data_IF_415037935170
#
_entry.id   IF_415037935170
#
_cell.length_a   1.000
_cell.length_b   1.000
_cell.length_c   1.000
_cell.angle_alpha   90.00
_cell.angle_beta   90.00
_cell.angle_gamma   90.00
#
_symmetry.space_group_name_H-M   'P 1'
#
loop_
_entity.id
_entity.type
_entity.pdbx_description
1 polymer ?
#
# COMPACT_ATOMS: atom_id res chain seq x y z
N UNK A 1 29.50 34.28 4.02
CA UNK A 1 27.99 34.81 3.38
C UNK A 1 26.86 33.98 4.12
N UNK A 2 26.29 34.61 4.59
CA UNK A 2 24.83 34.11 4.94
C UNK A 2 23.77 34.43 4.24
N UNK A 3 23.42 33.32 3.30
CA UNK A 3 22.54 33.35 2.25
C UNK A 3 21.23 33.89 2.67
N UNK A 4 20.52 35.62 2.30
CA UNK A 4 19.45 35.76 2.75
C UNK A 4 18.48 35.26 2.11
N UNK A 5 17.45 34.24 2.65
CA UNK A 5 16.26 33.42 1.67
C UNK A 5 15.36 34.73 1.72
N UNK A 6 15.20 34.50 0.57
CA UNK A 6 13.81 35.24 -0.52
C UNK A 6 12.51 35.21 0.27
N UNK A 7 11.27 36.18 0.50
CA UNK A 7 10.06 36.21 1.49
C UNK A 7 9.30 35.06 0.96
N UNK A 8 9.48 34.34 -0.67
CA UNK A 8 8.56 33.66 -0.98
C UNK A 8 9.37 32.06 -0.51
N UNK A 9 10.25 32.11 -0.73
CA UNK A 9 11.20 30.82 0.60
C UNK A 9 10.87 30.67 1.82
N UNK A 10 10.69 31.83 2.80
CA UNK A 10 9.99 31.81 4.23
C UNK A 10 8.42 31.54 4.29
N UNK A 11 8.01 31.87 3.29
CA UNK A 11 6.30 31.41 2.83
C UNK A 11 6.11 30.41 2.79
N UNK A 12 6.92 29.52 1.99
CA UNK A 12 6.62 28.09 1.32
C UNK A 12 7.17 27.21 2.31
N UNK A 13 8.60 27.20 3.36
CA UNK A 13 8.84 26.43 4.15
C UNK A 13 7.92 25.84 5.10
N UNK A 14 6.66 26.25 5.76
CA UNK A 14 5.77 25.75 6.93
C UNK A 14 5.36 24.29 5.90
N UNK A 15 4.61 25.06 4.51
CA UNK A 15 3.89 24.09 3.68
C UNK A 15 4.71 22.65 3.44
N UNK A 16 5.73 22.69 2.92
CA UNK A 16 6.85 21.99 2.63
C UNK A 16 7.78 21.35 3.81
N UNK A 17 7.51 21.39 4.54
CA UNK A 17 7.62 20.73 6.36
C UNK A 17 7.11 19.26 5.91
N UNK A 18 8.39 18.18 6.95
CA UNK A 18 7.60 16.87 7.12
C UNK A 18 6.67 16.51 7.66
N UNK A 19 5.58 15.83 7.17
CA UNK A 19 4.57 15.43 8.09
C UNK A 19 4.68 15.32 9.61
N UNK A 20 4.23 16.02 10.62
CA UNK A 20 3.89 15.31 12.09
C UNK A 20 3.21 14.47 12.40
N UNK A 21 3.39 13.50 13.07
CA UNK A 21 2.48 12.88 13.93
C UNK A 21 1.26 13.20 14.51
N UNK A 22 0.80 14.67 14.73
CA UNK A 22 -0.10 15.12 15.73
C UNK A 22 -1.03 15.51 13.80
N UNK A 23 -0.41 16.04 13.14
CA UNK A 23 -1.11 16.44 11.74
C UNK A 23 -2.05 15.10 11.15
N UNK A 24 -1.02 13.91 11.14
CA UNK A 24 -1.07 12.47 10.81
C UNK A 24 -2.26 11.81 11.37
N UNK A 25 -2.05 12.38 12.58
CA UNK A 25 -3.44 11.27 13.60
C UNK A 25 -4.76 12.34 13.32
N UNK A 26 -4.57 13.48 13.84
CA UNK A 26 -6.01 14.83 13.47
C UNK A 26 -6.25 14.24 12.05
N UNK A 27 -5.73 14.59 10.84
CA UNK A 27 -5.88 13.68 9.49
C UNK A 27 -6.47 11.95 9.43
N UNK A 28 -6.42 10.89 10.10
CA UNK A 28 -6.72 9.87 10.04
C UNK A 28 -7.97 10.18 10.61
N UNK A 29 -8.25 10.54 11.69
CA UNK A 29 -9.79 10.60 12.52
C UNK A 29 -10.57 11.24 11.97
N UNK A 30 -10.25 12.76 11.18
CA UNK A 30 -11.31 13.30 10.07
C UNK A 30 -11.34 12.54 8.87
N UNK A 31 -10.84 11.30 8.64
CA UNK A 31 -11.10 10.95 7.71
C UNK A 31 -12.13 9.49 7.69
N UNK A 32 -11.74 8.77 8.90
CA UNK A 32 -12.44 7.84 9.25
C UNK A 32 -13.92 8.19 9.75
N UNK A 33 -14.15 9.58 10.36
CA UNK A 33 -15.17 9.97 10.79
C UNK A 33 -16.20 10.58 9.54
N UNK A 34 -15.34 11.20 8.20
CA UNK A 34 -16.27 11.26 7.40
C UNK A 34 -16.45 10.42 6.34
N UNK A 35 -15.60 9.26 6.45
CA UNK A 35 -16.28 8.27 5.49
C UNK A 35 -16.74 6.93 6.88
N UNK A 36 -17.16 7.14 7.84
CA UNK A 36 -18.03 5.97 8.91
C UNK A 36 -19.12 5.61 8.34
N UNK A 37 -19.94 6.58 7.61
CA UNK A 37 -21.43 6.01 6.94
C UNK A 37 -21.02 5.01 5.82
N UNK A 38 -19.68 5.04 5.38
CA UNK A 38 -19.95 4.12 3.93
C UNK A 38 -19.14 2.89 3.97
N UNK A 39 -17.98 3.01 5.08
CA UNK A 39 -16.74 2.44 5.06
C UNK A 39 -17.72 0.80 5.09
N UNK A 40 -17.31 -0.46 4.23
CA UNK A 40 -17.40 -1.83 4.95
C UNK A 40 -16.74 -1.88 6.65
N UNK A 41 -17.10 -3.12 7.27
CA UNK A 41 -16.62 -3.66 7.98
C UNK A 41 -15.12 -3.64 7.81
N UNK A 42 -14.37 -4.13 6.78
CA UNK A 42 -13.72 -4.07 6.54
C UNK A 42 -12.45 -2.95 5.51
N UNK A 43 -12.16 -2.38 6.39
CA UNK A 43 -10.82 -1.49 5.28
C UNK A 43 -10.00 -1.19 6.08
N UNK A 44 -9.01 -0.77 5.74
CA UNK A 44 -7.43 -0.28 6.34
C UNK A 44 -7.17 1.15 6.32
N UNK A 45 -6.42 1.93 6.15
CA UNK A 45 -5.69 3.12 6.16
C UNK A 45 -4.22 2.19 5.60
N UNK A 46 -3.70 2.70 4.66
CA UNK A 46 -2.58 2.05 4.03
C UNK A 46 -1.66 3.11 4.00
N UNK A 47 -2.05 4.38 4.42
CA UNK A 47 -0.74 5.14 4.27
C UNK A 47 -1.26 6.67 4.65
N UNK A 48 -0.33 7.63 5.19
CA UNK A 48 -1.16 9.13 5.34
C UNK A 48 0.37 9.72 5.05
N UNK A 49 0.24 11.31 4.07
CA UNK A 49 1.54 11.40 3.73
C UNK A 49 0.67 13.17 2.83
N UNK A 50 2.16 14.00 3.23
CA UNK A 50 1.85 15.61 2.39
C UNK A 50 1.41 15.45 0.70
N UNK A 51 -0.22 16.23 0.86
CA UNK A 51 -0.37 16.68 -0.64
C UNK A 51 -0.06 18.07 -0.73
N UNK A 52 0.55 18.41 -1.55
CA UNK A 52 0.78 19.31 -2.18
C UNK A 52 0.68 20.01 -3.57
N UNK A 53 -0.35 20.60 -3.53
CA UNK A 53 -0.46 20.92 -5.09
C UNK A 53 0.14 22.22 -5.71
N UNK A 54 0.23 22.20 -6.82
CA UNK A 54 0.45 23.20 -7.52
C UNK A 54 -0.21 24.50 -7.36
N UNK A 55 0.27 25.41 -6.78
CA UNK A 55 -0.33 26.59 -6.64
C UNK A 55 -0.57 27.29 -7.98
N UNK A 56 -1.35 28.59 -7.98
CA UNK A 56 -1.44 29.44 -9.00
C UNK A 56 -0.74 30.16 -8.72
N UNK A 57 -0.03 31.08 -10.12
CA UNK A 57 1.21 31.98 -9.81
C UNK A 57 0.80 33.03 -9.05
N UNK A 58 1.96 33.22 -8.16
CA UNK A 58 2.50 34.06 -7.01
C UNK A 58 1.20 33.94 -5.70
N UNK A 59 0.54 32.50 -5.98
CA UNK A 59 0.37 31.98 -4.29
C UNK A 59 1.19 30.82 -3.57
N UNK A 60 1.01 30.88 -2.41
CA UNK A 60 1.91 29.41 -1.50
C UNK A 60 0.89 28.45 -1.59
N UNK A 61 1.09 27.34 -2.19
CA UNK A 61 0.47 26.26 -2.16
C UNK A 61 -0.02 25.85 -0.60
N UNK A 62 -1.43 25.48 -0.93
CA UNK A 62 -2.35 24.67 0.66
C UNK A 62 -1.68 23.38 0.93
N UNK A 63 -1.50 23.52 2.24
CA UNK A 63 -0.73 22.17 2.77
C UNK A 63 -1.80 21.18 2.89
N UNK A 64 -1.93 20.05 2.46
CA UNK A 64 -3.15 19.03 2.82
C UNK A 64 -2.65 17.65 2.99
N UNK A 65 -3.01 16.78 3.98
CA UNK A 65 -3.03 15.18 4.01
C UNK A 65 -3.84 14.94 3.48
N UNK A 66 -2.96 13.78 2.84
CA UNK A 66 -3.86 12.51 2.09
C UNK A 66 -3.81 11.28 2.98
N UNK A 67 -5.12 11.26 3.39
CA UNK A 67 -5.24 9.83 3.57
C UNK A 67 -5.80 8.10 2.64
N UNK A 68 -5.06 7.73 2.80
CA UNK A 68 -5.29 6.41 1.64
C UNK A 68 -6.09 5.71 2.35
N UNK A 69 -7.10 4.87 2.35
CA UNK A 69 -8.36 3.90 2.77
C UNK A 69 -8.29 2.74 1.65
N UNK A 70 -8.30 1.51 1.83
CA UNK A 70 -8.64 0.64 1.41
C UNK A 70 -9.66 0.07 2.02
N UNK A 71 -11.00 -0.11 0.96
CA UNK A 71 -12.20 -0.86 1.53
C UNK A 71 -12.40 -1.87 0.82
N UNK A 72 -12.24 -3.03 1.13
CA UNK A 72 -11.50 -4.27 1.10
C UNK A 72 -13.44 -4.67 0.67
N UNK A 73 -14.41 -4.40 1.79
CA UNK A 73 -15.84 -5.15 1.33
C UNK A 73 -16.78 -4.52 0.38
N UNK A 74 -16.15 -3.36 0.30
CA UNK A 74 -16.57 -2.06 -1.21
C UNK A 74 -15.58 -2.21 -2.21
N UNK A 75 -14.59 -3.31 -2.16
CA UNK A 75 -13.88 -3.66 -3.32
C UNK A 75 -13.10 -1.96 -3.89
N UNK A 76 -13.00 -0.74 -3.21
CA UNK A 76 -12.69 0.44 -3.27
C UNK A 76 -11.10 0.98 -2.70
N UNK A 77 -10.67 1.48 -3.52
CA UNK A 77 -9.64 2.86 -2.79
C UNK A 77 -10.06 4.24 -2.61
N UNK A 78 -9.84 4.95 -1.34
CA UNK A 78 -9.96 6.19 -1.62
C UNK A 78 -9.11 6.92 -1.39
N UNK A 79 -8.64 8.31 -0.91
CA UNK A 79 -7.49 8.69 -1.18
C UNK A 79 -8.29 10.24 -0.13
N UNK A 80 -8.70 10.45 1.05
CA UNK A 80 -9.32 11.56 1.66
C UNK A 80 -8.57 12.75 2.09
N UNK A 81 -8.60 13.90 1.40
CA UNK A 81 -7.80 14.81 1.46
C UNK A 81 -7.78 15.70 2.70
N UNK A 82 -7.12 15.83 4.01
CA UNK A 82 -7.75 16.42 4.92
C UNK A 82 -6.89 18.38 5.28
N UNK A 83 -7.44 19.28 5.39
CA UNK A 83 -7.03 20.58 5.46
C UNK A 83 -5.82 20.37 6.80
N UNK A 84 -5.07 21.24 7.50
CA UNK A 84 -4.24 21.47 8.52
C UNK A 84 -5.40 21.41 9.59
N UNK A 85 -6.02 22.21 9.94
CA UNK A 85 -7.63 22.06 10.74
C UNK A 85 -8.07 21.23 10.59
N UNK A 86 -8.21 19.79 10.47
CA UNK A 86 -8.41 18.34 10.41
C UNK A 86 -9.67 18.53 9.74
N UNK A 87 -10.23 19.54 8.81
CA UNK A 87 -11.48 19.61 7.94
C UNK A 87 -11.24 18.97 6.46
N UNK A 88 -12.14 17.80 6.33
CA UNK A 88 -12.47 17.12 5.04
C UNK A 88 -12.55 18.31 3.71
N UNK A 89 -11.78 17.96 3.22
CA UNK A 89 -11.95 19.06 1.99
C UNK A 89 -11.79 18.51 0.10
N UNK A 90 -11.42 17.37 0.30
CA UNK A 90 -12.14 16.54 -0.47
C UNK A 90 -11.92 14.78 -0.45
N UNK A 91 -12.56 13.94 -1.28
CA UNK A 91 -12.55 12.57 -1.84
C UNK A 91 -12.08 12.50 -2.81
N UNK A 92 -11.32 11.29 -3.11
CA UNK A 92 -10.61 11.18 -4.34
C UNK A 92 -10.76 9.33 -4.16
N UNK A 93 -11.73 8.96 -5.63
CA UNK A 93 -11.77 7.83 -5.86
C UNK A 93 -10.59 7.29 -6.56
N UNK A 94 -9.74 6.40 -5.95
CA UNK A 94 -8.50 5.74 -6.59
C UNK A 94 -8.91 4.98 -8.37
N UNK A 95 -10.11 4.97 -8.50
CA UNK A 95 -10.70 4.88 -9.88
C UNK A 95 -9.43 3.12 -10.35
N UNK A 96 -9.28 2.00 -9.25
CA UNK A 96 -9.11 0.92 -8.85
C UNK A 96 -7.28 0.89 -8.68
N UNK A 97 -6.70 2.31 -9.00
CA UNK A 97 -5.45 2.51 -8.64
C UNK A 97 -5.14 1.76 -7.78
N UNK A 98 -4.05 0.42 -7.05
CA UNK A 98 -3.50 -0.01 -5.81
C UNK A 98 -2.55 0.57 -4.99
N UNK A 99 -3.06 1.09 -3.67
CA UNK A 99 -2.05 1.56 -2.74
C UNK A 99 -0.63 0.21 -2.99
N UNK A 100 0.33 1.10 -2.59
CA UNK A 100 1.38 -0.18 -2.18
C UNK A 100 1.09 -0.63 -0.90
N UNK A 101 1.36 -2.16 -0.54
CA UNK A 101 1.00 -3.06 0.19
C UNK A 101 1.75 -3.01 1.47
N UNK A 102 0.74 -3.01 2.38
CA UNK A 102 1.76 -3.08 3.84
C UNK A 102 2.46 -4.15 4.41
N UNK A 103 2.57 -4.11 5.64
CA UNK A 103 3.22 -5.49 6.17
C UNK A 103 1.78 -6.18 6.67
N UNK A 104 0.95 -5.54 6.67
CA UNK A 104 0.11 -6.57 7.91
C UNK A 104 -0.69 -6.82 6.61
N UNK A 105 -1.04 -6.25 5.24
CA UNK A 105 -1.52 -7.17 4.11
C UNK A 105 -0.79 -8.38 3.61
N UNK A 106 0.91 -7.85 3.27
CA UNK A 106 1.52 -9.30 3.22
C UNK A 106 1.60 -10.17 4.19
N UNK A 107 1.76 -10.12 5.38
CA UNK A 107 1.31 -11.17 6.63
C UNK A 107 0.02 -11.62 6.47
N UNK A 108 -0.95 -10.89 5.96
CA UNK A 108 -2.55 -11.64 5.77
C UNK A 108 -3.07 -12.01 4.57
N UNK A 109 -2.15 -11.83 3.41
CA UNK A 109 -1.85 -12.84 2.48
C UNK A 109 -1.21 -14.24 2.86
N UNK A 110 0.03 -13.65 3.32
CA UNK A 110 0.89 -15.40 3.07
C UNK A 110 0.35 -16.33 4.30
N UNK A 111 -0.51 -16.04 5.45
CA UNK A 111 -1.62 -16.53 6.46
C UNK A 111 -2.50 -17.22 5.38
N UNK A 112 -3.36 -16.71 4.21
CA UNK A 112 -4.64 -17.11 3.38
C UNK A 112 -3.97 -17.76 2.63
N UNK A 113 -2.62 -18.03 1.86
CA UNK A 113 -1.75 -18.64 1.38
C UNK A 113 -1.34 -19.78 1.29
N UNK A 114 -1.24 -19.96 2.69
CA UNK A 114 0.08 -21.09 3.42
C UNK A 114 -1.37 -21.88 4.18
N UNK A 115 -2.71 -21.30 4.26
CA UNK A 115 -3.35 -22.77 4.32
C UNK A 115 -4.21 -23.76 2.84
N UNK A 116 -3.74 -23.29 1.79
CA UNK A 116 -3.39 -24.15 0.67
C UNK A 116 -2.07 -25.13 1.10
N UNK A 117 -2.51 -26.28 0.66
CA UNK A 117 -1.98 -27.40 0.94
C UNK A 117 -0.69 -27.93 0.23
N UNK A 118 -0.68 -27.33 -1.26
CA UNK A 118 0.42 -26.90 -2.30
C UNK A 118 1.06 -25.81 -1.89
N UNK A 119 1.11 -24.79 -1.62
CA UNK A 119 1.75 -23.25 -1.22
C UNK A 119 1.93 -23.63 0.61
N UNK A 120 1.72 -24.25 1.21
CA UNK A 120 2.44 -24.24 2.53
C UNK A 120 3.28 -25.92 2.51
N UNK A 121 3.47 -26.37 1.73
CA UNK A 121 4.40 -27.24 1.12
C UNK A 121 5.85 -26.36 1.33
N UNK A 122 5.52 -25.50 -0.05
CA UNK A 122 6.47 -24.67 -0.05
C UNK A 122 6.99 -23.54 0.68
N UNK A 123 5.96 -23.33 1.97
CA UNK A 123 6.71 -22.33 2.20
C UNK A 123 7.62 -23.06 3.51
N UNK A 124 6.75 -24.17 3.99
CA UNK A 124 7.68 -24.57 4.88
C UNK A 124 9.39 -25.59 4.80
N UNK A 125 9.76 -25.28 3.28
CA UNK A 125 11.05 -25.84 2.68
C UNK A 125 12.21 -24.89 3.41
N UNK A 126 13.24 -25.78 3.53
CA UNK A 126 14.41 -24.46 4.49
C UNK A 126 15.15 -23.56 3.78
N UNK A 127 15.24 -22.71 3.91
CA UNK A 127 15.88 -21.47 3.58
C UNK A 127 14.78 -20.86 2.73
N UNK A 128 13.56 -21.06 2.62
CA UNK A 128 12.52 -20.26 1.78
C UNK A 128 12.37 -18.43 2.20
N UNK A 129 12.43 -17.90 1.39
CA UNK A 129 11.81 -16.13 1.39
C UNK A 129 11.02 -16.29 0.51
N UNK A 130 10.00 -15.34 1.22
CA UNK A 130 8.81 -14.93 0.50
C UNK A 130 8.86 -12.97 -0.17
N UNK A 131 9.15 -12.82 -1.10
CA UNK A 131 8.82 -11.61 -1.41
C UNK A 131 7.37 -10.74 -2.04
N UNK A 132 7.30 -10.15 -1.79
CA UNK A 132 5.46 -9.50 -2.64
C UNK A 132 5.25 -8.57 -3.89
N UNK A 133 4.53 -8.80 -4.61
CA UNK A 133 4.74 -8.07 -6.24
C UNK A 133 3.39 -7.73 -6.33
N UNK A 134 2.60 -6.76 -7.45
CA UNK A 134 1.58 -6.14 -7.99
C UNK A 134 1.09 -7.61 -8.86
N UNK A 135 -0.18 -8.03 -8.96
CA UNK A 135 -0.77 -8.48 -9.85
C UNK A 135 -1.00 -7.82 -10.80
N UNK A 136 -1.44 -8.60 -11.99
CA UNK A 136 -1.75 -7.92 -13.27
C UNK A 136 -3.28 -7.05 -12.33
N UNK A 137 -3.53 -6.03 -13.14
CA UNK A 137 -4.80 -5.58 -12.92
C UNK A 137 -6.11 -6.08 -13.24
N UNK A 138 -7.27 -6.26 -12.56
CA UNK A 138 -8.48 -6.63 -12.89
C UNK A 138 -9.58 -5.77 -12.44
N UNK A 139 -11.07 -6.17 -13.30
CA UNK A 139 -11.70 -4.76 -13.29
C UNK A 139 -12.81 -4.80 -12.40
N UNK A 140 -12.47 -6.00 -11.77
CA UNK A 140 -13.54 -6.14 -9.69
C UNK A 140 -12.98 -5.35 -9.19
N UNK A 141 -11.68 -4.62 -9.39
CA UNK A 141 -10.89 -3.63 -8.29
C UNK A 141 -10.89 -4.55 -7.13
N UNK A 142 -10.48 -5.74 -6.62
CA UNK A 142 -10.28 -6.46 -5.87
C UNK A 142 -9.10 -6.41 -5.41
N UNK A 143 -8.36 -6.21 -4.00
CA UNK A 143 -7.42 -6.12 -3.35
C UNK A 143 -6.70 -7.24 -3.50
N UNK A 144 -5.70 -7.40 -4.47
CA UNK A 144 -4.94 -8.78 -4.89
C UNK A 144 -3.54 -8.14 -3.89
N UNK A 145 -2.61 -9.21 -3.63
CA UNK A 145 -1.27 -9.35 -3.52
C UNK A 145 -0.46 -10.88 -3.98
N UNK A 146 0.48 -10.23 -4.91
CA UNK A 146 1.12 -11.26 -5.49
C UNK A 146 2.02 -11.86 -4.54
N UNK A 147 2.28 -13.44 -4.29
CA UNK A 147 3.68 -14.04 -3.67
C UNK A 147 4.17 -15.04 -4.27
N UNK A 148 5.43 -14.73 -3.92
CA UNK A 148 6.54 -15.23 -4.91
C UNK A 148 7.04 -15.80 -3.29
N UNK A 149 7.64 -17.40 -3.29
CA UNK A 149 8.44 -18.10 -2.70
C UNK A 149 9.35 -18.40 -3.87
N UNK A 150 10.39 -18.44 -2.89
CA UNK A 150 11.92 -18.46 -3.23
C UNK A 150 13.02 -19.34 -2.61
N UNK A 151 14.20 -19.89 -2.95
CA UNK A 151 14.84 -20.91 -2.16
C UNK A 151 16.44 -19.57 -2.18
N UNK A 152 16.69 -20.24 -1.00
CA UNK A 152 18.14 -19.77 -0.67
C UNK A 152 19.04 -20.99 -0.51
N UNK A 153 19.93 -20.71 -1.38
CA UNK A 153 21.37 -21.42 -1.55
C UNK A 153 22.39 -20.73 -1.06
N UNK A 154 23.05 -21.28 0.25
CA UNK A 154 24.62 -20.78 0.54
C UNK A 154 24.33 -18.57 0.69
N UNK A 155 23.00 -18.15 0.98
CA UNK A 155 22.71 -16.90 0.65
C UNK A 155 22.08 -16.42 -0.30
N UNK A 156 22.48 -16.77 -0.85
CA UNK A 156 21.89 -16.42 -2.52
C UNK A 156 20.46 -17.23 -3.21
N UNK A 157 20.00 -16.73 -4.03
CA UNK A 157 18.45 -16.85 -4.61
C UNK A 157 18.77 -17.63 -5.90
N UNK A 158 18.23 -18.75 -5.40
CA UNK A 158 18.39 -19.68 -6.45
C UNK A 158 17.71 -20.56 -7.53
N UNK A 159 16.53 -19.46 -7.42
CA UNK A 159 15.37 -19.37 -7.87
C UNK A 159 13.81 -19.34 -7.19
N UNK A 160 13.00 -18.62 -7.97
CA UNK A 160 11.41 -18.94 -7.42
C UNK A 160 10.77 -20.21 -7.87
N UNK A 161 10.23 -20.60 -6.56
CA UNK A 161 9.73 -22.61 -6.79
C UNK A 161 8.29 -22.34 -7.16
N UNK A 162 7.37 -20.78 -6.57
CA UNK A 162 5.96 -20.97 -6.65
C UNK A 162 5.81 -19.40 -6.74
N UNK A 163 4.68 -19.31 -7.20
CA UNK A 163 3.73 -17.48 -7.39
C UNK A 163 2.37 -17.79 -6.59
N UNK A 164 1.80 -17.52 -5.60
CA UNK A 164 0.52 -17.60 -5.13
C UNK A 164 0.16 -15.79 -5.06
N UNK A 165 -1.46 -15.78 -5.72
CA UNK A 165 -2.04 -14.51 -5.69
C UNK A 165 -3.48 -15.06 -4.98
N UNK A 166 -2.78 -14.00 -3.87
CA UNK A 166 -4.22 -13.97 -2.71
C UNK A 166 -5.20 -12.17 -3.65
N UNK A 167 -6.31 -13.10 -2.90
CA UNK A 167 -7.44 -11.89 -2.75
C UNK A 167 -7.54 -11.18 -1.57
N UNK A 168 -7.18 -10.01 -0.98
CA UNK A 168 -7.60 -9.73 0.17
C UNK A 168 -8.47 -9.41 0.47
N UNK A 169 -9.76 -8.95 -0.83
CA UNK A 169 -10.97 -8.18 -0.41
C UNK A 169 -12.10 -9.77 -0.13
N UNK A 170 -11.43 -10.82 -0.86
CA UNK A 170 -12.56 -12.07 -0.87
C UNK A 170 -11.61 -13.12 0.45
N UNK A 171 -10.59 -12.79 0.85
CA UNK A 171 -9.68 -13.52 1.79
C UNK A 171 -9.68 -14.86 1.35
N UNK A 172 -9.05 -15.24 0.31
CA UNK A 172 -9.13 -16.64 -0.86
C UNK A 172 -7.57 -16.43 -1.81
N UNK A 173 -6.78 -18.35 -1.66
CA UNK A 173 -6.35 -17.93 -2.43
C UNK A 173 -6.73 -17.69 -4.34
N UNK A 174 -6.39 -17.36 -5.19
CA UNK A 174 -7.08 -16.82 -6.46
C UNK A 174 -6.30 -17.68 -7.55
N UNK A 175 -5.26 -17.67 -7.58
CA UNK A 175 -4.15 -18.48 -8.45
C UNK A 175 -2.73 -19.12 -7.48
N UNK A 176 -2.38 -20.01 -7.96
CA UNK A 176 -1.31 -20.61 -7.13
C UNK A 176 -0.35 -21.23 -9.03
N UNK A 177 1.30 -20.99 -8.97
CA UNK A 177 1.54 -21.41 -10.04
C UNK A 177 2.69 -21.99 -9.49
N UNK A 178 3.40 -23.62 -9.14
CA UNK A 178 4.60 -23.67 -9.15
C UNK A 178 5.41 -23.36 -10.53
N UNK A 179 6.50 -22.82 -10.27
CA UNK A 179 7.85 -22.67 -11.05
C UNK A 179 8.73 -23.96 -11.07
N UNK A 180 8.87 -24.61 -12.27
CA UNK A 180 9.45 -25.51 -12.19
C UNK A 180 10.92 -25.61 -12.24
N UNK A 181 11.36 -26.10 -10.89
CA UNK A 181 12.94 -25.58 -10.72
C UNK A 181 13.65 -26.12 -11.83
N UNK A 182 14.81 -25.09 -12.22
CA UNK A 182 15.69 -25.53 -12.92
C UNK A 182 16.53 -26.16 -12.50
N UNK A 183 16.36 -27.70 -12.93
CA UNK A 183 17.00 -29.39 -12.37
C UNK A 183 18.17 -29.68 -13.43
N UNK A 184 18.44 -28.53 -14.42
CA UNK A 184 19.57 -28.83 -15.36
C UNK A 184 20.98 -27.93 -15.03
N UNK A 185 21.25 -27.67 -13.81
CA UNK A 185 22.55 -27.45 -13.38
C UNK A 185 23.36 -27.65 -12.04
N UNK A 186 23.31 -29.06 -12.18
CA UNK A 186 24.16 -30.11 -11.15
C UNK A 186 24.89 -31.28 -12.32
N UNK A 187 25.57 -30.97 -13.03
CA UNK A 187 26.28 -32.01 -13.66
C UNK A 187 27.78 -31.58 -12.98
#
# INVERSE_FOLDING_TARGET
MKSVMSEATKAIRPVIGPLKQTEERTAVQAAKAHLAKELSDRYRIVGVGLRIDKPARGKVPDRRIGVVVVDYGNRRNVEVLVDTRGKVVNVVDLMGAQPPSTDEEIKEARAIAEQDSPVARHAKRKNVFVSEFAPPSTTDHARRLGLRYAVLEKGRLTGAVAHAIVDLSARELVHFDEIPGDSASRR
#
